data_IF_241077846622
#
_entry.id   IF_241077846622
#
_cell.length_a   1.000
_cell.length_b   1.000
_cell.length_c   1.000
_cell.angle_alpha   90.00
_cell.angle_beta   90.00
_cell.angle_gamma   90.00
#
_symmetry.space_group_name_H-M   'P 1'
#
loop_
_entity.id
_entity.type
_entity.pdbx_description
1 polymer ?
#
# COMPACT_ATOMS: atom_id res chain seq x y z
N UNK A 1 0.47 11.31 -7.00
CA UNK A 1 0.37 10.23 -5.85
C UNK A 1 1.60 9.14 -5.36
N UNK A 2 2.18 9.28 -4.57
CA UNK A 2 3.99 8.23 -4.35
C UNK A 2 3.38 7.25 -4.12
N UNK A 3 4.40 6.27 -4.97
CA UNK A 3 4.34 4.43 -4.41
C UNK A 3 5.05 4.74 -2.64
N UNK A 4 4.27 3.58 -2.16
CA UNK A 4 4.78 3.14 -0.63
C UNK A 4 5.66 1.49 -1.06
N UNK A 5 6.76 1.69 -0.54
CA UNK A 5 7.20 0.07 -0.55
C UNK A 5 7.17 -0.42 1.14
N UNK A 6 6.75 -1.43 1.18
CA UNK A 6 6.72 -2.39 2.34
C UNK A 6 8.45 -2.78 2.67
N UNK A 7 8.91 -2.08 3.94
CA UNK A 7 10.44 -2.31 4.31
C UNK A 7 10.66 -3.73 4.90
N UNK A 8 9.33 -4.65 4.86
CA UNK A 8 9.63 -5.90 5.29
C UNK A 8 9.78 -7.24 3.51
N UNK A 9 9.07 -6.84 2.93
CA UNK A 9 8.86 -8.06 2.01
C UNK A 9 9.18 -7.37 0.54
N UNK A 10 9.58 -6.02 0.84
CA UNK A 10 9.41 -5.15 -0.57
C UNK A 10 8.30 -4.75 -1.61
N UNK A 11 7.52 -5.06 -1.23
CA UNK A 11 6.00 -4.64 -1.99
C UNK A 11 5.83 -3.70 -1.95
N UNK A 12 5.28 -3.16 -3.22
CA UNK A 12 5.37 -1.85 -3.69
C UNK A 12 3.49 -1.58 -4.26
N UNK A 13 3.02 -0.55 -3.28
CA UNK A 13 1.66 0.32 -3.25
C UNK A 13 1.50 1.19 -4.56
N UNK A 14 0.81 0.90 -5.69
CA UNK A 14 1.16 1.79 -6.57
C UNK A 14 -0.39 2.63 -6.60
N UNK A 15 -0.40 3.77 -5.84
CA UNK A 15 -1.57 4.23 -6.19
C UNK A 15 -2.65 4.05 -6.99
N UNK A 16 -2.11 4.55 -8.03
CA UNK A 16 -2.74 4.90 -9.52
C UNK A 16 -3.08 3.24 -9.85
N UNK A 17 -2.81 2.26 -9.62
CA UNK A 17 -3.69 0.70 -9.90
C UNK A 17 -4.39 0.47 -8.56
N UNK A 18 -4.13 1.25 -7.49
CA UNK A 18 -5.22 0.39 -6.43
C UNK A 18 -4.55 -1.09 -5.76
N UNK A 19 -4.59 -2.07 -5.21
CA UNK A 19 -5.15 -3.35 -5.38
C UNK A 19 -6.91 -4.04 -5.53
N UNK A 20 -7.12 -4.24 -6.41
CA UNK A 20 -8.22 -4.49 -6.95
C UNK A 20 -8.79 -6.02 -6.26
N UNK A 21 -8.11 -7.11 -5.80
CA UNK A 21 -8.19 -8.11 -5.12
C UNK A 21 -8.51 -7.33 -3.39
N UNK A 22 -7.97 -6.36 -3.16
CA UNK A 22 -8.34 -6.37 -1.69
C UNK A 22 -9.21 -5.26 -1.35
N UNK A 23 -9.99 -4.74 -2.46
CA UNK A 23 -11.07 -4.01 -2.52
C UNK A 23 -10.94 -2.16 -2.91
N UNK A 24 -9.08 -2.37 -3.33
CA UNK A 24 -8.92 -0.87 -3.26
C UNK A 24 -8.98 -0.32 -4.51
N UNK A 25 -9.78 0.32 -4.91
CA UNK A 25 -9.90 0.75 -5.99
C UNK A 25 -8.45 1.72 -6.78
N UNK A 26 -8.42 1.49 -7.85
CA UNK A 26 -7.17 2.68 -8.56
C UNK A 26 -7.75 4.09 -8.29
N UNK A 27 -6.16 4.64 -8.02
CA UNK A 27 -6.17 6.09 -7.99
C UNK A 27 -6.82 6.61 -6.61
N UNK A 28 -5.91 5.62 -5.98
CA UNK A 28 -6.75 5.87 -4.30
C UNK A 28 -5.45 5.90 -3.29
N UNK A 29 -5.12 7.28 -2.34
CA UNK A 29 -3.78 7.16 -2.11
C UNK A 29 -3.36 6.67 -0.64
N UNK A 30 -2.14 6.15 -0.45
CA UNK A 30 -1.81 5.13 -0.06
C UNK A 30 -2.22 5.96 2.00
N UNK A 31 -2.39 7.28 2.12
CA UNK A 31 -2.85 7.59 3.27
C UNK A 31 -4.64 7.54 3.47
N UNK A 32 -5.06 7.13 2.19
CA UNK A 32 -6.55 6.99 2.47
C UNK A 32 -7.09 5.44 2.49
N UNK A 33 -5.70 4.78 2.78
CA UNK A 33 -6.22 3.13 2.70
C UNK A 33 -6.60 2.92 4.46
N UNK A 34 -7.35 2.08 4.87
CA UNK A 34 -8.12 2.01 6.09
C UNK A 34 -6.72 1.64 7.04
N UNK A 35 -6.85 2.52 8.10
CA UNK A 35 -6.32 2.26 9.48
C UNK A 35 -5.50 1.09 9.63
N UNK A 36 -6.43 0.08 9.58
CA UNK A 36 -6.15 -1.53 9.53
C UNK A 36 -5.96 -2.50 8.26
N UNK A 37 -5.57 -1.47 7.09
CA UNK A 37 -4.83 -2.40 5.77
C UNK A 37 -3.72 -2.72 6.36
N UNK A 38 -3.27 -4.19 5.68
CA UNK A 38 -1.70 -4.44 5.67
C UNK A 38 -1.30 -4.78 4.25
N UNK A 39 -0.31 -5.22 4.51
CA UNK A 39 0.85 -5.50 3.27
C UNK A 39 0.22 -6.84 2.93
N UNK A 40 -0.59 -6.76 1.40
CA UNK A 40 -1.24 -8.64 1.61
C UNK A 40 0.04 -9.51 0.44
N UNK A 41 1.00 -9.39 0.95
CA UNK A 41 2.34 -10.19 0.51
C UNK A 41 2.57 -10.65 2.01
N UNK A 42 3.03 -9.85 2.72
CA UNK A 42 3.20 -10.16 4.03
C UNK A 42 2.92 -9.95 5.93
N UNK A 43 1.60 -9.14 5.21
CA UNK A 43 1.13 -8.81 6.58
C UNK A 43 1.74 -7.31 7.35
N UNK A 44 2.62 -7.20 7.05
CA UNK A 44 3.16 -5.95 7.65
C UNK A 44 1.66 -4.79 8.01
N UNK A 45 1.96 -4.06 8.65
CA UNK A 45 1.58 -2.38 8.98
C UNK A 45 1.22 -1.74 7.71
N UNK A 46 0.55 -0.50 7.97
CA UNK A 46 1.27 0.50 7.22
C UNK A 46 2.27 1.46 7.74
N UNK A 47 2.70 1.82 9.05
CA UNK A 47 3.73 2.19 9.23
C UNK A 47 4.69 1.65 8.92
N UNK A 48 4.84 0.64 8.72
CA UNK A 48 6.28 -0.22 7.72
C UNK A 48 6.21 -0.01 6.71
N UNK A 49 5.52 1.26 5.66
CA UNK A 49 5.70 1.71 4.51
C UNK A 49 6.04 2.61 4.65
N UNK A 50 7.53 2.65 3.17
CA UNK A 50 7.65 4.16 3.07
C UNK A 50 7.38 4.91 1.79
N UNK A 51 7.56 5.83 1.57
CA UNK A 51 7.21 6.63 0.33
C UNK A 51 8.71 6.42 -0.64
N UNK A 52 8.77 5.93 -1.82
CA UNK A 52 9.80 5.83 -2.48
C UNK A 52 9.45 6.52 -3.95
N UNK A 53 8.74 7.46 -3.97
CA UNK A 53 8.90 8.14 -5.03
C UNK A 53 9.00 9.81 -5.09
#
# INVERSE_FOLDING_TARGET
MKKYQCSVCGYIYDPTKGVPKEGIQPETAFEDLPDDWVCPVCGASKDMFEPID
#
